data_IF_848018506942
#
_entry.id   IF_848018506942
#
_cell.length_a   1.000
_cell.length_b   1.000
_cell.length_c   1.000
_cell.angle_alpha   90.00
_cell.angle_beta   90.00
_cell.angle_gamma   90.00
#
_symmetry.space_group_name_H-M   'P 1'
#
loop_
_entity.id
_entity.type
_entity.pdbx_description
1 polymer ?
#
# COMPACT_ATOMS: atom_id res chain seq x y z
N UNK A 1 2.74 -2.05 37.65
CA UNK A 1 1.17 -2.51 37.11
C UNK A 1 0.11 -3.44 37.75
N UNK A 2 0.63 -4.79 38.78
CA UNK A 2 -0.16 -5.28 39.22
C UNK A 2 -0.67 -4.81 40.78
N UNK A 3 0.62 -4.36 41.48
CA UNK A 3 0.02 -2.80 42.84
C UNK A 3 -0.71 -2.20 42.56
N UNK A 4 -0.50 -1.65 41.51
CA UNK A 4 -1.63 -0.44 40.79
C UNK A 4 -3.01 -1.20 40.88
N UNK A 5 -2.94 -2.24 40.41
CA UNK A 5 -4.38 -2.34 40.12
C UNK A 5 -5.23 -3.02 41.66
N UNK A 6 -4.50 -3.21 42.52
CA UNK A 6 -4.55 -3.59 44.21
C UNK A 6 -4.86 -2.35 44.37
N UNK A 7 -4.52 -1.41 44.21
CA UNK A 7 -4.75 -0.17 45.24
C UNK A 7 -5.78 0.03 44.68
N UNK A 8 -6.10 0.37 43.72
CA UNK A 8 -7.37 0.88 42.57
C UNK A 8 -8.77 -0.36 43.16
N UNK A 9 -8.25 -1.79 43.23
CA UNK A 9 -9.34 -2.28 43.87
C UNK A 9 -9.71 -1.71 45.14
N UNK A 10 -8.88 -1.78 46.09
CA UNK A 10 -9.06 -1.21 47.06
C UNK A 10 -9.58 0.48 47.83
N UNK A 11 -9.65 1.09 46.40
CA UNK A 11 -10.56 2.08 46.84
C UNK A 11 -12.38 2.13 46.37
N UNK A 12 -12.44 1.36 45.48
CA UNK A 12 -13.26 0.85 44.95
C UNK A 12 -14.21 -0.54 45.13
N UNK A 13 -14.42 -1.26 46.25
CA UNK A 13 -14.83 -1.83 47.31
C UNK A 13 -14.57 -3.10 46.85
N UNK A 14 -13.07 -3.28 46.56
CA UNK A 14 -12.60 -4.48 45.86
C UNK A 14 -12.85 -4.97 44.48
N UNK A 15 -13.19 -4.28 43.85
CA UNK A 15 -13.75 -4.85 42.44
C UNK A 15 -13.18 -3.93 41.37
N UNK A 16 -12.47 -4.48 40.31
CA UNK A 16 -12.05 -3.56 39.12
C UNK A 16 -12.73 -3.66 37.31
N UNK A 17 -12.73 -2.99 37.06
CA UNK A 17 -13.61 -3.39 35.52
C UNK A 17 -12.76 -2.40 34.69
N UNK A 18 -12.08 -3.05 33.41
CA UNK A 18 -11.60 -2.28 32.24
C UNK A 18 -11.93 -0.68 32.17
N UNK A 19 -12.95 -0.07 32.29
CA UNK A 19 -13.61 1.22 32.24
C UNK A 19 -13.05 1.62 33.76
N UNK A 20 -13.32 1.04 34.56
CA UNK A 20 -12.63 1.95 35.86
C UNK A 20 -11.49 2.55 35.99
N UNK A 21 -10.42 1.28 35.29
CA UNK A 21 -8.94 1.35 35.45
C UNK A 21 -9.01 2.27 34.15
N UNK A 22 -9.52 2.45 33.14
CA UNK A 22 -9.32 3.23 31.88
C UNK A 22 -9.94 4.93 32.06
N UNK A 23 -10.47 5.07 32.98
CA UNK A 23 -11.43 6.52 33.71
C UNK A 23 -10.27 6.90 34.60
N UNK A 24 -10.10 6.16 35.89
CA UNK A 24 -8.53 6.67 36.48
C UNK A 24 -7.06 6.68 36.49
N UNK A 25 -6.79 5.71 35.09
CA UNK A 25 -5.44 5.11 34.84
C UNK A 25 -5.17 4.68 32.98
N UNK A 26 -5.60 5.56 32.40
CA UNK A 26 -4.90 4.73 31.09
C UNK A 26 -3.93 4.53 30.91
N UNK A 27 -2.86 5.10 31.25
CA UNK A 27 -1.73 3.99 31.16
C UNK A 27 -1.64 2.74 31.72
N UNK A 28 -2.40 2.42 32.69
CA UNK A 28 -1.97 1.51 33.37
C UNK A 28 -2.86 0.42 32.95
N UNK A 29 -4.29 0.71 32.36
CA UNK A 29 -5.23 0.50 31.62
C UNK A 29 -4.07 -0.26 30.28
N UNK A 30 -3.39 0.10 29.35
CA UNK A 30 -3.09 0.30 28.52
C UNK A 30 -1.40 -1.05 28.76
N UNK A 31 -0.45 -0.40 29.66
CA UNK A 31 0.40 -1.62 30.36
C UNK A 31 -0.62 -3.03 30.91
N UNK A 32 -1.60 -2.92 31.25
CA UNK A 32 -2.65 -4.59 31.06
C UNK A 32 -2.82 -5.20 30.12
N UNK A 33 -3.20 -4.76 29.01
CA UNK A 33 -3.00 -5.28 27.74
C UNK A 33 -1.67 -5.71 26.88
N UNK A 34 -0.70 -4.81 26.89
CA UNK A 34 0.69 -5.47 26.78
C UNK A 34 0.71 -6.87 27.45
N UNK A 35 0.71 -6.76 28.68
CA UNK A 35 1.46 -7.62 29.62
C UNK A 35 0.36 -8.86 30.29
N UNK A 36 -0.79 -8.89 29.81
CA UNK A 36 -1.78 -10.10 29.87
C UNK A 36 -2.95 -10.40 28.72
N UNK A 37 -2.82 -11.37 28.31
CA UNK A 37 -3.67 -11.50 27.02
C UNK A 37 -5.07 -11.08 27.36
N UNK A 38 -5.55 -11.36 28.73
CA UNK A 38 -6.98 -10.46 29.05
C UNK A 38 -7.06 -10.19 30.32
N UNK A 39 -7.88 -9.22 30.73
CA UNK A 39 -8.17 -8.56 31.48
C UNK A 39 -8.61 -9.00 32.94
N UNK A 40 -9.13 -10.23 32.72
CA UNK A 40 -9.38 -11.41 33.87
C UNK A 40 -8.71 -11.71 34.57
N UNK A 41 -7.70 -11.89 33.66
CA UNK A 41 -6.09 -12.85 33.70
C UNK A 41 -4.99 -11.66 34.78
N UNK A 42 -5.13 -10.77 34.40
CA UNK A 42 -4.65 -9.26 35.07
C UNK A 42 -5.18 -9.75 36.69
N UNK A 43 -6.48 -9.44 36.45
CA UNK A 43 -7.29 -9.54 37.68
C UNK A 43 -7.15 -10.86 38.54
N UNK A 44 -6.76 -12.09 38.06
CA UNK A 44 -6.28 -12.99 38.84
C UNK A 44 -5.12 -12.45 39.58
N UNK A 45 -3.74 -12.55 38.65
CA UNK A 45 -2.43 -12.30 38.79
C UNK A 45 -2.42 -11.30 40.19
N UNK A 46 -3.06 -10.01 39.99
CA UNK A 46 -3.47 -9.14 41.30
C UNK A 46 -4.33 -9.68 42.21
N UNK A 47 -4.86 -10.74 42.35
CA UNK A 47 -5.79 -10.98 43.59
C UNK A 47 -7.03 -10.33 43.50
N UNK A 48 -7.43 -9.65 42.63
CA UNK A 48 -8.38 -8.70 42.57
C UNK A 48 -9.82 -9.29 41.90
N UNK A 49 -10.96 -8.83 42.25
CA UNK A 49 -12.54 -8.81 42.29
C UNK A 49 -12.35 -8.63 40.47
N UNK A 50 -12.71 -8.85 39.49
CA UNK A 50 -12.67 -8.52 38.38
C UNK A 50 -14.70 -8.51 37.99
N UNK A 51 -14.75 -7.27 38.02
CA UNK A 51 -16.48 -6.29 38.60
C UNK A 51 -17.34 -7.13 36.79
N UNK A 52 -17.73 -8.16 37.58
CA UNK A 52 -18.52 -9.60 36.52
C UNK A 52 -19.57 -8.13 36.05
N UNK A 53 -19.75 -8.06 34.92
CA UNK A 53 -21.00 -7.42 34.16
C UNK A 53 -22.18 -8.21 34.64
N UNK A 54 -23.19 -8.17 35.38
CA UNK A 54 -23.94 -9.37 35.79
C UNK A 54 -24.42 -9.73 34.30
N UNK A 55 -24.57 -11.24 34.06
CA UNK A 55 -25.39 -11.70 33.09
C UNK A 55 -26.80 -10.21 33.24
N UNK A 56 -27.62 -9.59 32.30
CA UNK A 56 -28.38 -9.44 31.81
C UNK A 56 -29.81 -9.78 32.83
N UNK A 57 -29.84 -9.79 33.94
CA UNK A 57 -31.19 -9.94 34.91
C UNK A 57 -31.73 -9.30 34.03
N UNK A 58 -32.91 -9.89 34.05
CA UNK A 58 -34.28 -9.27 33.40
C UNK A 58 -34.54 -8.49 34.49
N UNK A 59 -34.10 -7.39 34.74
CA UNK A 59 -34.44 -6.31 35.49
C UNK A 59 -36.01 -6.12 35.22
N UNK A 60 -36.51 -6.69 36.00
CA UNK A 60 -38.33 -5.95 36.06
C UNK A 60 -38.29 -5.14 37.01
N UNK A 61 -38.55 -4.31 35.39
CA UNK A 61 -38.49 -2.95 36.13
C UNK A 61 -39.68 -2.35 36.46
N UNK A 62 -40.00 -1.87 37.64
CA UNK A 62 -41.47 -1.28 37.78
C UNK A 62 -41.73 -0.17 37.00
N UNK A 63 -43.00 -0.09 35.58
CA UNK A 63 -43.26 0.55 34.76
C UNK A 63 -43.18 0.14 33.57
N UNK A 64 -44.06 -0.57 33.00
CA UNK A 64 -44.48 -1.00 31.48
C UNK A 64 -44.92 -0.34 30.32
N UNK A 65 -43.85 0.39 29.85
CA UNK A 65 -43.96 1.11 29.07
C UNK A 65 -44.32 0.63 27.81
N UNK A 66 -43.94 -0.59 27.36
CA UNK A 66 -44.84 -1.05 26.15
C UNK A 66 -45.42 -3.18 26.62
N UNK A 67 -46.09 -3.42 25.38
CA UNK A 67 -46.80 -4.77 25.37
C UNK A 67 -47.27 -5.23 24.12
N UNK A 68 -47.89 -6.09 23.56
CA UNK A 68 -48.01 -6.55 22.48
C UNK A 68 -49.69 -6.02 22.32
N UNK A 69 -50.23 -5.95 23.15
CA UNK A 69 -51.89 -5.52 23.47
C UNK A 69 -51.59 -3.94 23.06
N UNK A 70 -50.62 -2.90 23.81
CA UNK A 70 -50.35 -2.16 23.69
C UNK A 70 -50.08 -1.45 22.69
N UNK A 71 -49.51 -1.95 21.72
CA UNK A 71 -48.54 -1.63 20.15
C UNK A 71 -49.64 -2.13 19.24
N UNK A 72 -50.48 -2.98 19.51
CA UNK A 72 -51.42 -3.39 18.63
C UNK A 72 -52.76 -2.09 18.97
N UNK A 73 -53.52 -2.05 20.35
CA UNK A 73 -53.74 -0.52 20.42
C UNK A 73 -53.56 1.20 19.87
N UNK A 74 -52.34 1.26 20.31
CA UNK A 74 -51.21 2.11 19.59
C UNK A 74 -51.50 2.53 18.10
N UNK A 75 -50.87 1.39 17.02
CA UNK A 75 -51.90 1.36 15.94
C UNK A 75 -53.17 1.42 15.09
N UNK A 76 -54.08 0.94 15.92
CA UNK A 76 -55.39 1.00 16.13
C UNK A 76 -55.70 2.14 16.13
N UNK A 77 -55.37 3.18 17.06
CA UNK A 77 -55.85 4.22 17.16
C UNK A 77 -54.86 5.05 15.72
N UNK A 78 -53.71 4.66 15.29
CA UNK A 78 -53.18 6.03 14.85
C UNK A 78 -53.81 5.95 13.15
N UNK A 79 -54.32 4.21 12.35
CA UNK A 79 -55.18 4.10 11.67
C UNK A 79 -56.72 4.61 11.64
N UNK A 80 -57.05 5.24 13.46
CA UNK A 80 -58.64 5.40 13.38
C UNK A 80 -58.33 7.01 13.09
N UNK A 81 -57.08 7.71 13.52
CA UNK A 81 -57.08 8.79 13.26
C UNK A 81 -56.65 9.44 11.49
N UNK A 82 -56.33 8.59 10.95
CA UNK A 82 -55.92 8.70 9.46
C UNK A 82 -54.32 8.97 9.56
N UNK A 83 -53.95 8.58 10.62
CA UNK A 83 -52.34 9.00 10.69
C UNK A 83 -51.97 7.62 9.94
N UNK A 84 -50.42 7.89 8.96
CA UNK A 84 -49.80 7.15 8.33
C UNK A 84 -49.15 5.89 9.39
N UNK A 85 -49.73 4.47 8.93
CA UNK A 85 -48.71 3.60 9.75
C UNK A 85 -47.88 2.51 9.18
N UNK A 86 -46.96 3.54 8.50
CA UNK A 86 -46.30 3.02 7.28
C UNK A 86 -44.55 3.23 8.32
N UNK A 87 -43.26 2.56 8.29
CA UNK A 87 -42.25 2.57 8.80
C UNK A 87 -41.72 3.77 8.71
N UNK A 88 -41.81 4.36 7.32
CA UNK A 88 -40.82 5.34 7.16
C UNK A 88 -41.67 7.10 7.62
N UNK A 89 -42.97 6.94 7.64
CA UNK A 89 -43.78 7.64 8.48
C UNK A 89 -43.41 7.88 10.06
N UNK A 90 -43.58 6.59 10.63
CA UNK A 90 -43.71 6.23 11.86
C UNK A 90 -42.54 6.70 12.45
N UNK A 91 -40.93 6.65 11.57
CA UNK A 91 -39.51 6.74 11.74
C UNK A 91 -39.41 8.42 12.06
N UNK A 92 -40.64 9.08 11.14
CA UNK A 92 -40.09 10.84 11.21
C UNK A 92 -41.43 11.84 11.90
N UNK A 93 -42.13 10.57 12.55
CA UNK A 93 -43.30 11.35 13.36
C UNK A 93 -42.86 11.72 14.91
N UNK A 94 -41.59 10.68 14.94
CA UNK A 94 -41.17 10.61 16.62
C UNK A 94 -41.43 9.60 18.06
N UNK A 95 -42.56 8.27 17.09
CA UNK A 95 -43.46 7.39 17.89
C UNK A 95 -42.07 6.36 17.37
N UNK A 96 -40.53 6.55 17.13
CA UNK A 96 -39.21 5.44 17.44
C UNK A 96 -39.42 4.50 18.24
N UNK A 97 -40.21 4.69 19.25
CA UNK A 97 -40.58 3.85 20.54
C UNK A 97 -41.41 3.07 20.02
N UNK A 98 -42.72 3.55 19.15
CA UNK A 98 -43.72 2.12 18.72
C UNK A 98 -43.29 1.07 17.51
N UNK A 99 -41.85 1.94 16.94
CA UNK A 99 -41.60 0.73 16.00
C UNK A 99 -40.67 -0.31 16.40
N UNK A 100 -39.68 0.37 17.71
CA UNK A 100 -38.68 -0.78 18.62
C UNK A 100 -39.71 -1.44 19.30
N UNK A 101 -40.98 -1.10 20.01
CA UNK A 101 -41.75 -1.80 20.49
C UNK A 101 -42.56 -2.72 19.76
N UNK A 102 -42.60 -2.66 18.53
CA UNK A 102 -43.35 -3.63 17.69
C UNK A 102 -42.26 -4.73 17.57
N UNK A 103 -41.25 -4.21 17.37
CA UNK A 103 -40.19 -5.34 16.91
C UNK A 103 -40.00 -6.31 17.95
N UNK A 104 -40.03 -5.33 19.24
CA UNK A 104 -39.70 -6.68 20.22
C UNK A 104 -40.98 -7.72 21.02
N UNK A 105 -42.29 -6.58 20.77
CA UNK A 105 -43.21 -7.64 21.73
C UNK A 105 -43.96 -7.87 20.64
N UNK A 106 -43.71 -7.94 19.35
CA UNK A 106 -45.02 -8.20 18.20
C UNK A 106 -44.51 -8.82 16.77
N UNK A 107 -42.69 -9.12 17.49
CA UNK A 107 -42.31 -9.79 16.54
C UNK A 107 -41.98 -9.14 15.09
N UNK A 108 -42.41 -7.68 14.48
CA UNK A 108 -42.05 -6.90 13.74
C UNK A 108 -43.26 -5.84 13.44
N UNK A 109 -43.32 -4.92 13.09
CA UNK A 109 -44.06 -3.77 12.12
C UNK A 109 -45.49 -4.27 11.51
N UNK A 110 -44.81 -5.19 10.70
CA UNK A 110 -46.18 -6.03 9.58
C UNK A 110 -47.08 -7.00 10.68
N UNK A 111 -46.44 -7.65 11.42
CA UNK A 111 -47.07 -8.53 12.32
C UNK A 111 -48.04 -7.87 13.59
N UNK A 112 -48.05 -6.45 13.62
CA UNK A 112 -48.21 -5.88 15.44
C UNK A 112 -49.66 -4.93 13.64
N UNK A 113 -49.38 -4.61 12.85
CA UNK A 113 -50.20 -4.17 11.75
C UNK A 113 -51.55 -5.21 11.55
N UNK A 114 -50.95 -6.11 11.48
CA UNK A 114 -51.88 -7.31 11.07
C UNK A 114 -53.15 -8.04 12.11
N UNK A 115 -52.34 -7.73 13.25
CA UNK A 115 -52.77 -7.62 14.84
C UNK A 115 -53.90 -6.88 14.95
N UNK A 116 -53.41 -5.75 14.60
CA UNK A 116 -54.35 -4.70 14.39
C UNK A 116 -55.31 -4.63 13.55
N UNK A 117 -55.54 -5.15 12.56
CA UNK A 117 -56.49 -5.02 11.33
C UNK A 117 -55.96 -4.66 10.41
N UNK A 118 -55.08 -3.77 9.93
CA UNK A 118 -54.43 -2.24 9.76
C UNK A 118 -54.10 -3.49 7.94
N UNK A 119 -54.17 -3.15 7.11
CA UNK A 119 -54.13 -3.80 5.78
C UNK A 119 -52.54 -3.49 5.58
N UNK A 120 -51.97 -4.08 4.69
CA UNK A 120 -50.58 -4.02 4.19
C UNK A 120 -50.40 -2.89 3.67
N UNK A 121 -49.42 -2.12 3.81
CA UNK A 121 -49.16 -0.64 2.96
C UNK A 121 -48.71 -1.10 1.85
N UNK A 122 -50.15 -0.57 0.74
CA UNK A 122 -50.07 -0.94 -0.63
C UNK A 122 -48.65 -0.40 -1.09
N UNK A 123 -47.70 -1.52 -1.81
CA UNK A 123 -46.54 -1.20 -2.51
C UNK A 123 -47.20 0.02 -3.47
N UNK A 124 -46.49 0.87 -3.51
CA UNK A 124 -46.54 2.58 -4.41
C UNK A 124 -45.66 1.71 -5.62
N UNK A 125 -46.81 1.68 -6.94
CA UNK A 125 -46.09 1.31 -8.18
C UNK A 125 -44.98 2.67 -8.52
N UNK A 126 -43.99 2.27 -8.73
CA UNK A 126 -43.21 3.41 -8.85
C UNK A 126 -43.15 3.77 -10.19
N UNK A 127 -43.86 5.49 -10.06
CA UNK A 127 -44.30 5.75 -11.22
C UNK A 127 -42.92 5.81 -12.57
N UNK A 128 -43.63 4.78 -13.67
CA UNK A 128 -42.12 4.38 -14.82
C UNK A 128 -42.01 5.93 -14.94
N UNK A 129 -40.78 6.34 -15.31
CA UNK A 129 -40.23 7.31 -16.07
C UNK A 129 -41.07 7.13 -17.60
N UNK A 130 -41.50 8.41 -18.19
CA UNK A 130 -41.55 8.73 -19.44
C UNK A 130 -41.28 10.16 -20.09
N UNK A 131 -41.33 10.46 -21.15
CA UNK A 131 -40.42 11.85 -21.46
C UNK A 131 -41.50 12.85 -20.76
N UNK A 132 -42.68 12.93 -20.52
CA UNK A 132 -43.69 13.40 -19.84
C UNK A 132 -42.93 14.05 -18.65
N UNK A 133 -43.14 13.09 -18.05
CA UNK A 133 -42.64 12.58 -16.47
C UNK A 133 -41.01 13.61 -15.82
N UNK A 134 -40.36 13.24 -17.10
CA UNK A 134 -38.78 13.63 -16.60
C UNK A 134 -38.96 15.21 -17.32
N UNK A 135 -39.60 15.83 -17.87
CA UNK A 135 -39.64 17.24 -18.11
C UNK A 135 -40.31 17.75 -17.23
N UNK A 136 -41.38 17.25 -16.60
CA UNK A 136 -42.17 17.64 -15.71
C UNK A 136 -41.28 17.81 -13.99
N UNK A 137 -40.26 16.76 -14.11
CA UNK A 137 -39.14 17.18 -12.91
C UNK A 137 -38.39 17.71 -12.89
N UNK A 138 -37.87 17.93 -13.80
CA UNK A 138 -36.71 18.56 -14.45
C UNK A 138 -37.69 20.33 -13.99
N UNK A 139 -38.76 20.42 -14.90
CA UNK A 139 -39.35 22.07 -14.61
C UNK A 139 -39.81 22.39 -13.32
N UNK A 140 -40.62 21.43 -12.15
CA UNK A 140 -40.47 21.61 -10.82
C UNK A 140 -39.00 21.44 -10.01
N UNK A 141 -38.17 21.28 -10.53
CA UNK A 141 -36.67 21.74 -10.12
C UNK A 141 -36.70 22.59 -10.19
N UNK A 142 -36.79 23.31 -11.38
CA UNK A 142 -36.09 24.60 -11.60
C UNK A 142 -37.21 25.56 -10.86
N UNK A 143 -38.36 24.97 -11.02
CA UNK A 143 -38.87 26.34 -9.79
C UNK A 143 -38.85 26.21 -8.39
N UNK A 144 -38.54 25.22 -7.88
CA UNK A 144 -37.71 24.96 -6.73
C UNK A 144 -36.85 25.71 -6.13
N UNK A 145 -36.07 26.30 -7.41
CA UNK A 145 -34.45 26.68 -7.21
C UNK A 145 -33.48 25.96 -6.85
N UNK A 146 -34.05 24.51 -7.10
CA UNK A 146 -32.64 23.57 -6.67
C UNK A 146 -32.02 23.04 -8.41
N UNK A 147 -30.48 22.94 -7.37
CA UNK A 147 -29.57 22.89 -8.61
C UNK A 147 -29.91 21.96 -9.80
N UNK A 148 -30.02 22.28 -11.29
CA UNK A 148 -30.23 21.51 -11.90
C UNK A 148 -29.26 20.98 -13.07
N UNK A 149 -27.85 21.12 -12.51
CA UNK A 149 -26.54 20.48 -12.58
C UNK A 149 -26.69 18.84 -12.51
N UNK A 150 -26.13 18.60 -13.48
CA UNK A 150 -26.61 16.86 -13.71
C UNK A 150 -25.63 16.13 -12.66
N UNK A 151 -24.71 16.84 -11.59
CA UNK A 151 -23.67 16.72 -10.88
C UNK A 151 -24.74 16.44 -9.42
N UNK A 152 -25.70 17.41 -9.31
CA UNK A 152 -26.46 17.78 -8.29
C UNK A 152 -27.76 17.60 -8.19
N UNK A 153 -28.40 17.31 -9.88
CA UNK A 153 -29.65 16.64 -9.73
C UNK A 153 -29.93 14.75 -9.37
N UNK A 154 -31.15 14.04 -8.78
CA UNK A 154 -31.17 12.87 -8.50
C UNK A 154 -30.82 11.81 -9.17
N UNK A 155 -29.91 11.33 -8.99
CA UNK A 155 -29.33 9.98 -10.01
C UNK A 155 -30.42 9.81 -10.59
N UNK A 156 -31.18 9.08 -10.32
CA UNK A 156 -32.33 8.19 -11.16
C UNK A 156 -32.77 8.89 -12.04
N UNK A 157 -33.22 10.35 -11.86
CA UNK A 157 -33.74 11.54 -12.88
C UNK A 157 -33.15 12.00 -13.91
N UNK A 158 -31.32 11.49 -13.81
CA UNK A 158 -30.25 11.83 -15.01
C UNK A 158 -30.42 10.58 -15.33
N UNK A 159 -30.33 9.33 -14.80
CA UNK A 159 -30.52 8.08 -15.58
C UNK A 159 -31.48 7.89 -16.27
N UNK A 160 -32.78 8.22 -15.96
CA UNK A 160 -34.28 8.63 -17.08
C UNK A 160 -33.33 9.40 -18.09
N UNK A 161 -33.47 10.51 -17.51
CA UNK A 161 -33.25 11.52 -18.98
C UNK A 161 -32.45 10.75 -20.14
N UNK A 162 -30.85 10.23 -19.49
CA UNK A 162 -30.40 9.65 -19.95
C UNK A 162 -30.86 8.46 -21.10
N UNK A 163 -31.84 7.97 -20.42
CA UNK A 163 -32.46 6.92 -21.21
C UNK A 163 -33.26 7.13 -21.85
N UNK A 164 -34.25 8.11 -22.05
CA UNK A 164 -34.96 8.61 -23.03
C UNK A 164 -35.02 9.74 -23.49
N UNK A 165 -34.08 10.30 -23.42
CA UNK A 165 -33.70 11.53 -24.14
C UNK A 165 -32.49 11.28 -25.02
N UNK A 166 -31.79 10.78 -24.80
CA UNK A 166 -29.73 10.04 -24.79
C UNK A 166 -29.19 11.30 -23.96
N UNK A 167 -29.57 12.27 -23.42
CA UNK A 167 -28.31 13.07 -22.44
C UNK A 167 -29.44 13.62 -21.57
N UNK A 168 -28.94 14.29 -20.52
CA UNK A 168 -29.22 15.10 -19.47
C UNK A 168 -29.30 16.49 -19.90
N UNK A 169 -28.74 17.06 -21.29
CA UNK A 169 -28.61 18.21 -21.99
C UNK A 169 -30.19 18.39 -22.86
N UNK A 170 -29.79 17.17 -23.33
CA UNK A 170 -31.62 17.24 -24.22
C UNK A 170 -32.95 16.66 -23.51
N UNK A 171 -32.26 16.64 -22.58
CA UNK A 171 -33.80 16.53 -21.84
C UNK A 171 -34.09 17.64 -20.84
N UNK A 172 -32.68 18.21 -20.85
CA UNK A 172 -33.33 20.43 -20.55
C UNK A 172 -33.81 20.36 -21.49
N UNK A 173 -32.94 20.72 -22.47
CA UNK A 173 -33.42 21.37 -24.10
C UNK A 173 -34.83 20.90 -24.18
N UNK A 174 -35.51 19.79 -24.06
CA UNK A 174 -37.13 19.38 -24.21
C UNK A 174 -37.82 20.15 -22.66
N UNK A 175 -37.35 20.39 -21.67
CA UNK A 175 -37.92 21.28 -20.43
C UNK A 175 -37.84 23.32 -20.62
N UNK A 176 -36.99 23.71 -21.58
CA UNK A 176 -36.83 24.80 -22.41
C UNK A 176 -35.69 25.53 -21.27
N UNK A 177 -34.96 24.26 -21.38
CA UNK A 177 -33.96 25.19 -20.47
C UNK A 177 -32.69 25.03 -20.90
N UNK A 178 -31.64 26.12 -20.91
CA UNK A 178 -30.56 25.60 -21.69
C UNK A 178 -29.25 25.35 -20.75
N UNK A 179 -29.07 23.86 -21.28
CA UNK A 179 -27.58 23.52 -20.34
C UNK A 179 -26.63 24.22 -20.02
N UNK A 180 -26.24 25.51 -20.81
CA UNK A 180 -24.97 26.31 -20.68
C UNK A 180 -25.04 26.78 -19.20
N UNK A 181 -26.48 27.34 -18.97
CA UNK A 181 -26.67 27.94 -17.64
C UNK A 181 -26.57 27.26 -16.83
N UNK A 182 -26.78 25.99 -16.77
CA UNK A 182 -26.97 24.94 -15.67
C UNK A 182 -25.68 24.24 -15.28
N UNK A 183 -24.61 24.84 -16.14
CA UNK A 183 -23.59 23.62 -15.84
C UNK A 183 -22.38 24.12 -15.06
N UNK A 184 -22.46 23.89 -13.94
CA UNK A 184 -21.74 24.35 -12.91
C UNK A 184 -19.93 24.14 -13.42
N UNK A 185 -19.27 23.48 -14.50
CA UNK A 185 -18.38 23.38 -15.42
C UNK A 185 -18.26 23.96 -16.03
N UNK A 186 -17.31 25.16 -15.83
CA UNK A 186 -16.67 26.10 -17.37
C UNK A 186 -16.34 24.90 -18.02
N UNK A 187 -16.42 25.74 -19.01
CA UNK A 187 -16.15 24.56 -20.56
C UNK A 187 -14.62 23.94 -20.51
N UNK A 188 -14.61 23.38 -21.54
CA UNK A 188 -13.69 22.88 -21.78
C UNK A 188 -12.08 24.10 -22.44
N UNK A 189 -11.63 24.38 -21.31
CA UNK A 189 -10.40 25.36 -21.66
C UNK A 189 -9.74 25.38 -23.33
N UNK A 190 -10.15 26.35 -23.81
CA UNK A 190 -9.26 26.68 -25.83
C UNK A 190 -7.80 26.59 -25.26
N UNK A 191 -7.39 26.94 -26.39
CA UNK A 191 -5.96 26.71 -27.05
C UNK A 191 -5.45 28.52 -25.89
N UNK A 192 -6.17 29.46 -26.39
CA UNK A 192 -6.03 30.48 -26.13
C UNK A 192 -6.49 31.11 -24.82
N UNK A 193 -7.52 30.47 -23.95
CA UNK A 193 -7.32 30.50 -23.06
C UNK A 193 -6.55 30.07 -21.94
N UNK A 194 -5.94 28.91 -21.75
CA UNK A 194 -4.98 28.30 -21.54
C UNK A 194 -2.94 28.90 -21.65
N UNK A 195 -3.18 29.66 -23.34
CA UNK A 195 -1.67 30.71 -23.07
C UNK A 195 -1.77 31.97 -22.62
N UNK A 196 -3.48 32.23 -21.94
CA UNK A 196 -3.49 33.84 -21.49
C UNK A 196 -3.29 33.35 -20.41
N UNK A 197 -3.49 32.55 -19.77
CA UNK A 197 -3.59 32.00 -18.15
C UNK A 197 -2.11 31.80 -17.82
N UNK A 198 -1.23 31.18 -18.34
CA UNK A 198 0.35 30.49 -19.06
C UNK A 198 1.39 32.13 -18.90
N UNK A 199 0.85 33.47 -19.98
CA UNK A 199 1.15 34.86 -20.06
C UNK A 199 1.03 35.24 -18.53
N UNK A 200 -0.41 34.99 -18.42
CA UNK A 200 -0.66 35.88 -16.60
C UNK A 200 0.36 35.68 -15.55
N UNK A 201 0.58 34.09 -15.32
CA UNK A 201 1.47 34.00 -14.46
C UNK A 201 2.81 34.26 -14.30
N UNK A 202 3.34 34.16 -16.02
CA UNK A 202 4.72 35.05 -16.65
C UNK A 202 4.72 36.58 -16.06
N UNK A 203 3.57 37.15 -15.95
CA UNK A 203 3.56 38.64 -15.81
C UNK A 203 3.63 38.78 -14.05
N UNK A 204 2.75 37.61 -13.58
CA UNK A 204 2.68 37.62 -12.10
C UNK A 204 4.21 37.40 -11.36
N UNK A 205 5.08 37.48 -12.00
CA UNK A 205 6.59 36.38 -11.72
C UNK A 205 6.41 35.40 -11.53
N UNK A 206 5.51 34.30 -11.45
CA UNK A 206 5.21 33.07 -10.77
C UNK A 206 5.80 31.82 -11.79
N UNK A 207 6.84 31.27 -11.28
CA UNK A 207 7.78 30.37 -12.01
C UNK A 207 6.87 29.57 -12.99
N UNK A 208 6.90 29.52 -14.41
CA UNK A 208 5.67 28.94 -15.37
C UNK A 208 6.66 27.33 -15.72
N UNK A 209 6.12 26.50 -14.57
CA UNK A 209 6.37 25.10 -14.47
C UNK A 209 5.73 23.99 -14.49
N UNK A 210 5.83 22.64 -14.33
CA UNK A 210 4.58 21.54 -14.56
C UNK A 210 4.42 21.74 -13.16
N UNK A 211 4.23 22.11 -12.25
CA UNK A 211 3.88 21.83 -10.81
C UNK A 211 3.06 22.83 -10.45
N UNK A 212 3.88 24.09 -10.62
CA UNK A 212 2.95 25.64 -10.68
C UNK A 212 1.48 25.85 -11.21
N UNK A 213 1.63 25.54 -12.65
CA UNK A 213 0.84 24.77 -13.62
C UNK A 213 -0.72 23.87 -13.57
N UNK A 214 -0.12 22.74 -12.72
CA UNK A 214 -0.93 22.02 -12.31
C UNK A 214 -2.28 22.51 -11.34
N UNK A 215 -1.94 23.77 -10.34
CA UNK A 215 -3.17 24.10 -9.54
C UNK A 215 -3.86 25.38 -10.15
N UNK A 216 -3.26 25.64 -11.65
CA UNK A 216 -4.13 26.65 -11.93
C UNK A 216 -5.00 26.03 -13.50
N UNK A 217 -4.47 25.24 -14.39
CA UNK A 217 -4.79 24.18 -15.16
C UNK A 217 -4.91 22.45 -15.29
N UNK A 218 -5.77 21.74 -15.76
CA UNK A 218 -5.58 20.00 -15.67
C UNK A 218 -4.29 19.98 -17.04
N UNK A 219 -3.11 19.32 -15.89
CA UNK A 219 -2.13 18.81 -17.18
C UNK A 219 -2.40 18.40 -18.34
N UNK A 220 -3.52 17.46 -18.07
CA UNK A 220 -4.25 16.57 -18.86
C UNK A 220 -5.06 17.09 -20.41
N UNK A 221 -5.64 18.66 -19.81
CA UNK A 221 -6.09 19.44 -21.04
C UNK A 221 -4.94 20.06 -21.87
N UNK A 222 -3.97 20.42 -20.78
CA UNK A 222 -2.45 21.23 -21.90
C UNK A 222 -2.02 20.12 -22.45
N UNK A 223 -1.54 18.65 -21.97
CA UNK A 223 -0.87 17.90 -22.88
C UNK A 223 -1.72 17.40 -24.49
N UNK A 224 -3.35 17.51 -24.35
CA UNK A 224 -4.26 17.12 -25.32
C UNK A 224 -3.87 18.03 -25.96
N UNK A 225 -3.95 19.60 -26.11
CA UNK A 225 -3.82 20.69 -26.56
C UNK A 225 -2.76 20.35 -27.58
N UNK A 226 -1.81 20.92 -26.76
CA UNK A 226 -0.51 21.11 -27.22
C UNK A 226 0.97 20.30 -27.33
N UNK A 227 0.43 18.86 -26.85
CA UNK A 227 1.08 17.78 -27.32
C UNK A 227 2.24 17.79 -25.19
N UNK A 228 2.14 18.42 -25.08
CA UNK A 228 3.48 18.84 -23.61
C UNK A 228 3.05 20.22 -22.63
N UNK A 229 3.54 20.54 -21.83
CA UNK A 229 3.58 21.29 -21.19
C UNK A 229 4.39 22.20 -21.86
N UNK A 230 5.74 22.33 -22.15
CA UNK A 230 6.81 23.17 -22.48
C UNK A 230 6.20 23.35 -23.65
N UNK A 231 5.23 22.67 -24.87
CA UNK A 231 5.21 23.20 -26.05
C UNK A 231 3.86 24.40 -25.92
N UNK A 232 3.34 24.38 -25.09
CA UNK A 232 2.40 25.30 -24.54
C UNK A 232 2.80 26.18 -23.75
N UNK A 233 4.10 26.59 -23.23
CA UNK A 233 5.19 27.49 -23.46
C UNK A 233 5.63 28.40 -23.71
N UNK A 234 6.24 27.45 -24.69
CA UNK A 234 6.73 28.18 -26.10
C UNK A 234 5.94 28.75 -26.89
N UNK A 235 4.41 28.37 -26.70
CA UNK A 235 3.72 28.81 -27.47
C UNK A 235 2.72 30.04 -27.02
N UNK A 236 3.13 30.55 -25.50
CA UNK A 236 2.96 30.86 -24.64
C UNK A 236 3.94 32.28 -25.17
N UNK A 237 4.87 32.27 -26.04
CA UNK A 237 5.89 33.11 -26.00
C UNK A 237 6.94 33.12 -24.51
N UNK A 238 6.69 32.10 -23.78
CA UNK A 238 7.61 32.27 -22.88
C UNK A 238 9.14 32.17 -23.17
N UNK A 239 10.09 32.49 -23.40
CA UNK A 239 11.55 32.09 -24.17
C UNK A 239 11.86 31.21 -22.27
N UNK A 240 12.14 29.59 -22.62
CA UNK A 240 11.81 28.66 -21.25
C UNK A 240 14.07 29.22 -21.35
N UNK A 241 14.02 30.13 -20.35
CA UNK A 241 15.57 30.19 -20.03
C UNK A 241 15.20 28.94 -18.96
N UNK A 242 15.89 28.17 -19.11
CA UNK A 242 16.12 26.55 -18.64
C UNK A 242 16.76 26.56 -17.67
N UNK A 243 16.47 27.62 -16.42
CA UNK A 243 16.86 27.84 -15.33
C UNK A 243 15.76 26.11 -14.74
N UNK A 244 15.88 25.40 -14.78
CA UNK A 244 15.12 24.71 -14.21
C UNK A 244 15.45 24.50 -12.39
N UNK A 245 15.13 25.31 -11.59
CA UNK A 245 15.51 25.34 -10.43
C UNK A 245 16.41 24.47 -9.20
N UNK A 246 16.30 23.32 -10.05
CA UNK A 246 17.20 21.73 -9.88
C UNK A 246 17.85 21.74 -10.78
N UNK A 247 17.83 22.11 -11.77
CA UNK A 247 19.31 21.53 -12.24
C UNK A 247 20.56 22.08 -11.92
N UNK A 248 20.85 21.15 -11.26
CA UNK A 248 22.75 21.38 -10.61
C UNK A 248 23.84 20.81 -11.49
N UNK A 249 23.63 20.39 -12.69
CA UNK A 249 24.26 19.98 -13.70
C UNK A 249 23.90 20.93 -15.40
N UNK A 250 24.73 22.05 -15.64
CA UNK A 250 24.52 22.01 -16.87
C UNK A 250 26.19 21.43 -17.72
N UNK A 251 26.26 21.68 -19.19
CA UNK A 251 27.16 20.85 -19.76
C UNK A 251 28.32 21.44 -19.25
N UNK A 252 28.47 23.08 -19.01
CA UNK A 252 29.65 23.47 -18.35
C UNK A 252 29.90 22.74 -17.11
N UNK A 253 28.93 23.05 -16.36
CA UNK A 253 28.95 22.61 -15.07
C UNK A 253 29.68 21.21 -14.88
N UNK A 254 29.24 20.62 -15.50
CA UNK A 254 29.68 19.05 -15.68
C UNK A 254 31.08 18.74 -16.29
N UNK A 255 31.61 19.75 -16.93
CA UNK A 255 33.30 20.04 -17.29
C UNK A 255 33.61 20.21 -16.16
N UNK A 256 33.32 21.67 -15.44
CA UNK A 256 34.26 22.10 -14.53
C UNK A 256 34.54 21.00 -13.25
N UNK A 257 33.22 20.39 -13.02
CA UNK A 257 33.57 18.74 -12.17
C UNK A 257 34.50 18.08 -12.72
N UNK A 258 34.25 17.52 -13.74
CA UNK A 258 35.00 16.79 -14.02
C UNK A 258 36.51 17.49 -13.97
N UNK A 259 36.98 18.38 -14.69
CA UNK A 259 38.30 19.12 -14.33
C UNK A 259 38.90 19.01 -12.84
N UNK A 260 37.82 19.79 -12.11
CA UNK A 260 38.17 19.53 -11.11
C UNK A 260 38.30 18.13 -9.88
N UNK A 261 37.62 17.35 -10.21
CA UNK A 261 37.90 15.96 -9.84
C UNK A 261 39.08 15.30 -10.40
N UNK A 262 38.97 15.54 -11.81
CA UNK A 262 40.98 15.13 -12.25
C UNK A 262 42.39 15.82 -11.73
N UNK A 263 42.17 17.23 -11.01
CA UNK A 263 42.71 17.51 -10.34
C UNK A 263 43.37 17.06 -8.96
N UNK A 264 41.85 16.65 -8.25
CA UNK A 264 41.83 16.17 -7.57
C UNK A 264 42.41 14.51 -7.47
N UNK A 265 42.14 13.78 -8.49
CA UNK A 265 43.04 12.37 -8.92
C UNK A 265 41.84 11.40 -8.00
N UNK A 266 40.86 12.39 -8.48
CA UNK A 266 39.46 11.58 -8.12
C UNK A 266 39.20 10.58 -9.71
N UNK A 267 38.97 9.46 -9.78
CA UNK A 267 38.55 8.76 -10.75
C UNK A 267 36.75 8.03 -11.10
N UNK A 268 36.49 8.33 -9.89
CA UNK A 268 35.45 7.80 -9.87
C UNK A 268 34.41 8.74 -10.00
N UNK A 269 33.04 8.38 -10.71
CA UNK A 269 32.03 9.65 -11.10
C UNK A 269 30.69 8.85 -9.55
N UNK A 270 30.21 10.27 -9.09
CA UNK A 270 28.85 10.06 -7.98
C UNK A 270 27.83 9.90 -9.33
N UNK A 271 27.04 9.29 -8.59
CA UNK A 271 25.77 8.57 -9.53
C UNK A 271 25.18 9.81 -10.05
N UNK A 272 25.05 10.94 -9.50
CA UNK A 272 24.19 12.39 -9.72
C UNK A 272 25.14 13.07 -11.13
N UNK A 273 26.37 12.99 -11.36
CA UNK A 273 27.44 13.02 -12.16
C UNK A 273 27.30 12.36 -13.29
N UNK A 274 27.19 10.89 -13.03
CA UNK A 274 27.24 10.11 -14.26
C UNK A 274 25.91 9.97 -15.25
N UNK A 275 24.54 9.96 -14.40
CA UNK A 275 23.19 10.79 -15.13
C UNK A 275 23.68 11.74 -16.10
N UNK A 276 24.16 12.90 -15.21
CA UNK A 276 24.48 14.03 -15.92
C UNK A 276 25.58 14.17 -17.17
N UNK A 277 26.15 13.52 -16.82
CA UNK A 277 27.47 13.21 -18.02
C UNK A 277 26.64 12.19 -19.01
N UNK A 278 26.07 11.46 -18.93
CA UNK A 278 25.56 10.31 -19.95
C UNK A 278 24.22 11.16 -20.27
N UNK A 279 23.47 12.61 -20.06
CA UNK A 279 22.82 13.21 -20.53
C UNK A 279 22.87 14.15 -21.27
N UNK A 280 24.33 14.66 -21.16
CA UNK A 280 25.12 15.81 -21.55
C UNK A 280 25.83 15.88 -22.77
N UNK A 281 26.64 14.32 -22.55
CA UNK A 281 27.81 14.21 -23.51
C UNK A 281 27.89 13.03 -24.15
N UNK A 282 26.24 12.04 -23.65
CA UNK A 282 26.13 10.75 -24.08
C UNK A 282 27.28 9.74 -23.48
N UNK A 283 27.99 10.05 -22.66
CA UNK A 283 29.04 9.06 -21.82
C UNK A 283 30.25 9.81 -21.10
N UNK A 284 31.03 8.93 -20.87
CA UNK A 284 31.94 9.43 -19.96
C UNK A 284 33.24 9.72 -20.70
N UNK A 285 33.40 9.12 -21.41
CA UNK A 285 34.28 9.96 -22.65
C UNK A 285 34.49 10.80 -23.44
N UNK A 286 33.52 10.85 -23.94
CA UNK A 286 32.93 12.29 -24.66
C UNK A 286 32.82 13.16 -23.32
N UNK A 287 32.25 13.10 -22.35
CA UNK A 287 32.23 14.24 -21.37
C UNK A 287 33.88 15.01 -21.16
N UNK A 288 34.71 13.41 -20.80
CA UNK A 288 36.27 13.84 -20.42
C UNK A 288 36.71 14.66 -21.85
N UNK A 289 36.75 14.08 -22.97
CA UNK A 289 37.09 14.82 -24.16
C UNK A 289 36.92 16.04 -24.43
N UNK A 290 35.86 16.63 -24.21
CA UNK A 290 34.96 18.27 -24.26
C UNK A 290 36.24 18.97 -23.37
N UNK A 291 36.32 18.43 -22.12
CA UNK A 291 36.67 19.03 -20.26
C UNK A 291 38.43 18.64 -21.09
N UNK A 292 39.02 18.47 -22.19
CA UNK A 292 40.47 18.22 -22.53
C UNK A 292 41.23 17.25 -21.60
N UNK A 293 40.05 16.32 -20.87
CA UNK A 293 40.70 15.00 -20.21
C UNK A 293 41.18 13.81 -20.67
N UNK A 294 42.39 13.23 -20.65
CA UNK A 294 42.64 11.98 -20.84
C UNK A 294 41.32 10.82 -20.93
N UNK A 295 40.37 9.79 -21.47
CA UNK A 295 39.76 9.15 -20.59
C UNK A 295 39.87 8.23 -20.02
N UNK A 296 38.81 8.16 -19.38
CA UNK A 296 39.06 7.28 -18.24
C UNK A 296 38.46 6.03 -18.83
N UNK A 297 39.71 5.23 -19.95
CA UNK A 297 39.70 3.76 -19.77
C UNK A 297 40.32 3.43 -18.80
N UNK A 298 38.98 2.12 -18.51
CA UNK A 298 39.52 1.05 -17.44
C UNK A 298 40.42 0.71 -18.42
N UNK A 299 41.83 1.02 -18.14
CA UNK A 299 43.06 0.25 -18.90
C UNK A 299 42.21 -0.96 -19.03
N UNK A 300 41.82 -1.61 -20.04
CA UNK A 300 41.67 -3.13 -20.96
C UNK A 300 42.68 -3.59 -20.01
N UNK A 301 41.70 -4.79 -19.25
CA UNK A 301 42.96 -5.63 -18.32
C UNK A 301 43.63 -6.28 -19.17
N UNK A 302 44.85 -6.31 -18.42
CA UNK A 302 46.48 -6.96 -19.28
C UNK A 302 46.66 -8.23 -18.44
N UNK A 303 47.11 -9.02 -18.93
CA UNK A 303 47.41 -10.58 -18.03
C UNK A 303 47.67 -9.84 -16.60
N UNK A 304 49.26 -9.15 -16.88
CA UNK A 304 49.68 -8.54 -15.75
C UNK A 304 49.16 -7.81 -14.64
N UNK A 305 48.24 -6.72 -14.98
CA UNK A 305 47.67 -6.00 -14.07
C UNK A 305 46.39 -6.70 -13.37
N UNK A 306 45.91 -7.72 -14.28
CA UNK A 306 44.34 -8.77 -13.99
C UNK A 306 45.06 -9.47 -12.80
N UNK A 307 46.38 -10.05 -12.91
CA UNK A 307 47.31 -10.98 -11.66
C UNK A 307 47.59 -9.81 -10.44
N UNK A 308 47.99 -8.75 -10.35
CA UNK A 308 47.94 -7.56 -9.61
C UNK A 308 46.75 -7.42 -8.79
N UNK A 309 45.67 -7.37 -9.24
CA UNK A 309 44.08 -6.76 -9.11
C UNK A 309 43.62 -8.31 -8.30
N UNK A 310 43.61 -9.54 -8.45
CA UNK A 310 43.15 -10.94 -8.03
C UNK A 310 44.26 -10.99 -6.65
N UNK A 311 45.61 -10.81 -6.78
CA UNK A 311 46.63 -10.89 -5.69
C UNK A 311 46.04 -9.64 -4.19
N UNK A 312 45.95 -8.14 -4.69
CA UNK A 312 45.58 -7.72 -4.03
C UNK A 312 43.92 -7.83 -3.00
N UNK A 313 43.28 -8.25 -4.26
CA UNK A 313 41.74 -8.72 -3.72
C UNK A 313 41.50 -9.76 -2.82
N UNK A 314 42.32 -10.65 -2.93
CA UNK A 314 42.62 -12.06 -2.16
C UNK A 314 43.26 -11.67 -0.57
N UNK A 315 44.39 -10.44 -1.02
CA UNK A 315 45.40 -10.12 0.54
C UNK A 315 43.67 -9.58 1.19
N UNK A 316 42.94 -8.71 0.93
CA UNK A 316 41.46 -8.01 1.01
C UNK A 316 40.64 -8.49 1.98
N UNK A 317 40.88 -9.93 1.46
CA UNK A 317 39.40 -10.93 1.77
C UNK A 317 37.95 -10.47 0.72
N UNK A 318 38.65 -9.59 -0.26
CA UNK A 318 37.80 -9.21 -1.63
C UNK A 318 36.97 -9.70 -2.23
N UNK A 319 35.73 -9.92 -2.76
CA UNK A 319 35.31 -10.77 -3.97
C UNK A 319 35.74 -10.54 -5.43
N UNK A 320 36.43 -11.72 -6.10
CA UNK A 320 36.74 -11.38 -7.38
C UNK A 320 35.68 -11.44 -8.56
N UNK A 321 34.58 -11.81 -7.95
CA UNK A 321 33.55 -11.97 -9.15
C UNK A 321 33.42 -10.75 -10.16
N UNK A 322 33.47 -9.70 -10.09
CA UNK A 322 33.31 -8.55 -10.99
C UNK A 322 34.13 -8.70 -11.64
N UNK A 323 35.48 -9.76 -11.76
CA UNK A 323 36.89 -9.86 -12.96
C UNK A 323 36.67 -11.42 -13.35
N UNK A 324 35.53 -11.73 -13.08
CA UNK A 324 35.61 -12.77 -13.90
C UNK A 324 35.52 -12.94 -15.37
N UNK A 325 34.74 -11.88 -15.91
CA UNK A 325 34.80 -12.28 -17.47
C UNK A 325 36.34 -11.70 -18.10
N UNK A 326 37.12 -10.85 -17.37
CA UNK A 326 38.14 -10.51 -17.78
C UNK A 326 39.15 -11.67 -17.53
N UNK A 327 39.29 -12.36 -16.19
CA UNK A 327 39.74 -13.45 -15.96
C UNK A 327 39.31 -14.81 -17.58
N UNK A 328 38.03 -14.78 -17.83
CA UNK A 328 37.50 -15.72 -19.20
C UNK A 328 38.30 -15.37 -20.16
N UNK A 329 38.49 -14.35 -20.74
CA UNK A 329 38.99 -13.28 -21.87
C UNK A 329 40.03 -13.91 -21.60
N UNK A 330 41.17 -13.12 -20.72
CA UNK A 330 43.11 -13.51 -20.92
C UNK A 330 43.25 -14.53 -20.59
N UNK A 331 43.21 -15.44 -20.01
CA UNK A 331 43.29 -16.52 -19.30
C UNK A 331 42.61 -17.95 -19.73
N UNK A 332 41.48 -17.87 -20.46
CA UNK A 332 40.94 -18.79 -20.40
C UNK A 332 39.91 -19.36 -19.64
N UNK A 333 40.16 -19.10 -18.66
CA UNK A 333 39.48 -19.10 -17.05
C UNK A 333 39.46 -18.52 -15.53
N UNK A 334 38.91 -18.49 -14.89
CA UNK A 334 38.74 -17.97 -13.84
C UNK A 334 39.83 -19.01 -12.72
N UNK A 335 40.12 -19.96 -13.25
CA UNK A 335 41.08 -20.95 -12.43
C UNK A 335 42.22 -21.18 -12.85
N UNK A 336 42.49 -20.55 -14.14
CA UNK A 336 43.75 -20.09 -14.93
C UNK A 336 44.44 -19.06 -14.56
N UNK A 337 43.50 -18.07 -14.68
CA UNK A 337 43.65 -16.83 -14.44
C UNK A 337 44.58 -16.60 -12.47
N UNK A 338 43.79 -17.52 -11.69
CA UNK A 338 43.96 -17.52 -10.36
C UNK A 338 45.35 -18.47 -9.76
N UNK A 339 45.32 -19.18 -10.76
CA UNK A 339 46.84 -20.40 -10.73
C UNK A 339 47.76 -19.35 -11.44
N UNK A 340 47.51 -18.63 -11.91
CA UNK A 340 48.82 -17.23 -12.97
C UNK A 340 49.12 -16.52 -11.61
N UNK A 341 47.96 -16.02 -10.86
CA UNK A 341 48.29 -15.25 -9.52
C UNK A 341 48.78 -15.76 -8.35
N UNK A 342 48.91 -17.10 -8.41
CA UNK A 342 49.45 -18.15 -7.52
C UNK A 342 48.61 -17.74 -6.52
N UNK A 343 47.12 -17.92 -6.60
CA UNK A 343 46.07 -18.24 -5.76
C UNK A 343 44.87 -19.34 -5.72
N UNK A 344 45.00 -19.83 -4.69
CA UNK A 344 44.39 -21.16 -4.81
C UNK A 344 43.06 -21.02 -5.67
N UNK A 345 43.19 -21.76 -6.75
CA UNK A 345 41.81 -21.79 -7.81
C UNK A 345 40.19 -21.95 -7.05
N UNK A 346 39.36 -21.28 -7.49
CA UNK A 346 38.16 -21.05 -6.86
C UNK A 346 37.20 -22.24 -6.28
N UNK A 347 37.28 -22.78 -5.15
CA UNK A 347 36.83 -24.04 -4.96
C UNK A 347 35.36 -23.34 -5.58
N UNK A 348 34.89 -24.00 -6.83
CA UNK A 348 33.34 -24.63 -6.75
C UNK A 348 32.96 -25.14 -5.47
N UNK A 349 32.26 -24.61 -4.66
CA UNK A 349 32.07 -25.29 -3.45
C UNK A 349 31.10 -26.54 -4.16
N UNK A 350 31.53 -27.89 -4.18
CA UNK A 350 30.48 -28.89 -4.38
C UNK A 350 29.68 -29.12 -4.14
N UNK A 351 29.31 -28.15 -2.98
CA UNK A 351 27.40 -27.65 -2.42
C UNK A 351 27.17 -29.18 -2.10
N UNK A 352 26.09 -29.28 -1.78
CA UNK A 352 25.15 -30.52 -1.46
C UNK A 352 25.21 -31.55 -2.92
N UNK A 353 25.94 -30.97 -3.42
CA UNK A 353 25.97 -32.41 -4.76
C UNK A 353 27.20 -33.32 -4.86
N UNK A 354 28.03 -32.57 -3.60
CA UNK A 354 29.12 -33.77 -3.63
C UNK A 354 28.62 -34.45 -1.95
N UNK A 355 27.83 -33.81 -1.14
CA UNK A 355 27.74 -34.71 -0.13
C UNK A 355 27.42 -36.39 -0.06
N UNK A 356 27.55 -36.89 1.16
CA UNK A 356 27.40 -38.43 1.28
C UNK A 356 25.88 -38.80 1.12
N UNK A 357 25.66 -40.15 0.97
CA UNK A 357 24.75 -40.80 0.89
C UNK A 357 23.60 -40.80 1.80
N UNK A 358 24.21 -40.61 2.94
CA UNK A 358 23.34 -40.01 4.70
C UNK A 358 23.17 -38.63 4.68
N UNK A 359 24.24 -37.98 4.15
CA UNK A 359 23.74 -36.34 4.92
C UNK A 359 22.63 -35.49 3.46
N UNK A 360 22.90 -36.06 2.29
CA UNK A 360 21.88 -36.12 1.45
C UNK A 360 20.13 -36.59 1.99
N UNK A 361 20.00 -37.47 2.21
CA UNK A 361 18.85 -38.13 2.69
C UNK A 361 18.42 -36.92 4.15
N UNK A 362 19.55 -37.18 5.08
CA UNK A 362 18.82 -36.28 6.06
C UNK A 362 18.38 -34.88 5.63
N UNK A 363 19.15 -34.24 4.76
CA UNK A 363 18.66 -32.72 4.07
C UNK A 363 17.51 -32.68 3.55
N UNK A 364 17.37 -34.24 2.73
CA UNK A 364 16.18 -33.80 2.01
C UNK A 364 14.88 -34.74 2.96
N UNK A 365 14.99 -35.46 3.94
CA UNK A 365 13.84 -35.56 5.25
C UNK A 365 13.63 -34.04 5.97
N UNK A 366 14.64 -33.13 5.97
CA UNK A 366 14.15 -32.27 6.45
C UNK A 366 13.61 -31.21 5.88
N UNK A 367 14.21 -30.92 4.52
CA UNK A 367 13.19 -30.20 3.84
C UNK A 367 12.09 -30.51 3.47
N UNK A 368 11.60 -32.22 3.25
CA UNK A 368 10.39 -32.39 3.46
C UNK A 368 9.37 -32.29 4.54
N UNK A 369 10.07 -32.09 5.70
CA UNK A 369 9.44 -32.11 7.04
C UNK A 369 9.05 -30.59 6.90
N UNK A 370 9.80 -29.38 6.47
CA UNK A 370 9.56 -28.44 6.34
C UNK A 370 8.61 -27.83 5.45
N UNK A 371 8.58 -28.56 4.31
CA UNK A 371 8.06 -28.09 2.89
C UNK A 371 8.94 -27.56 2.25
N UNK A 372 9.53 -27.06 2.23
CA UNK A 372 11.08 -26.57 1.47
C UNK A 372 11.22 -27.03 -0.01
N UNK A 373 11.38 -26.52 -0.47
CA UNK A 373 11.86 -26.49 -2.48
C UNK A 373 12.96 -27.02 -2.10
N UNK A 374 13.66 -28.51 -2.97
CA UNK A 374 15.00 -28.74 -3.19
C UNK A 374 15.81 -27.87 -4.05
N UNK A 375 16.94 -27.10 -3.28
CA UNK A 375 17.66 -26.61 -4.20
C UNK A 375 18.54 -27.60 -5.18
N UNK A 376 19.18 -26.60 -5.94
CA UNK A 376 19.80 -27.48 -8.00
C UNK A 376 20.89 -28.09 -6.41
N UNK A 377 21.87 -27.64 -6.22
CA UNK A 377 22.71 -29.12 -5.64
C UNK A 377 22.41 -29.90 -5.02
N UNK A 378 21.30 -30.08 -4.33
CA UNK A 378 20.70 -31.03 -3.35
C UNK A 378 20.28 -32.28 -4.46
N UNK A 379 19.72 -31.60 -5.27
CA UNK A 379 18.77 -32.36 -6.98
C UNK A 379 19.86 -32.54 -7.40
N UNK A 380 21.11 -32.48 -7.99
CA UNK A 380 22.10 -33.19 -8.44
C UNK A 380 22.37 -34.38 -7.65
N UNK A 381 22.74 -34.01 -6.36
CA UNK A 381 23.48 -34.68 -5.69
C UNK A 381 22.77 -36.07 -5.18
N UNK A 382 21.35 -35.68 -5.06
CA UNK A 382 20.62 -36.78 -4.91
C UNK A 382 20.52 -37.65 -6.14
N UNK A 383 20.59 -37.22 -6.88
CA UNK A 383 20.69 -38.08 -8.75
C UNK A 383 21.56 -38.57 -8.52
N UNK A 384 22.85 -38.32 -8.35
CA UNK A 384 23.77 -38.94 -8.68
C UNK A 384 23.76 -40.16 -7.55
N UNK A 385 23.70 -40.02 -6.40
CA UNK A 385 23.23 -40.92 -5.27
C UNK A 385 22.55 -42.11 -5.37
N UNK A 386 21.68 -41.52 -5.86
CA UNK A 386 20.03 -42.64 -5.91
C UNK A 386 19.70 -43.03 -7.45
N UNK A 387 20.35 -42.21 -8.66
CA UNK A 387 19.97 -42.84 -9.91
C UNK A 387 18.74 -41.25 -10.26
N UNK A 388 17.43 -41.72 -9.48
CA UNK A 388 16.04 -40.52 -9.23
C UNK A 388 15.81 -40.11 -8.17
N UNK A 389 15.24 -39.07 -8.16
CA UNK A 389 15.01 -38.17 -7.02
C UNK A 389 13.33 -39.12 -6.66
N UNK A 390 12.94 -39.81 -7.28
CA UNK A 390 12.08 -40.98 -6.50
C UNK A 390 12.30 -41.73 -5.85
N UNK A 391 13.42 -42.32 -6.19
CA UNK A 391 14.06 -43.36 -5.49
C UNK A 391 15.05 -42.83 -4.08
N UNK A 392 15.18 -41.47 -4.23
CA UNK A 392 15.68 -41.14 -2.77
C UNK A 392 15.01 -40.52 -1.83
N UNK A 393 13.64 -40.40 -2.88
CA UNK A 393 12.77 -40.02 -1.37
C UNK A 393 11.66 -41.07 -0.66
N UNK A 394 11.82 -42.19 -1.73
CA UNK A 394 11.89 -43.42 -1.50
C UNK A 394 12.37 -44.00 0.34
N UNK A 395 13.65 -43.99 -0.33
CA UNK A 395 14.65 -44.28 0.26
C UNK A 395 15.11 -43.16 1.83
N UNK A 396 14.01 -42.13 1.43
CA UNK A 396 13.88 -40.99 2.72
C UNK A 396 12.90 -41.52 3.93
N UNK A 397 11.91 -42.19 3.17
CA UNK A 397 10.38 -42.14 3.59
C UNK A 397 10.39 -43.88 4.39
N UNK A 398 11.58 -44.66 3.89
CA UNK A 398 11.68 -46.27 4.48
C UNK A 398 12.12 -46.56 6.14
N UNK A 399 12.82 -45.55 6.50
CA UNK A 399 13.37 -45.41 7.98
C UNK A 399 12.86 -44.28 8.63
N UNK A 400 11.70 -44.97 9.38
CA UNK A 400 10.46 -44.54 10.66
C UNK A 400 10.65 -45.47 11.76
N UNK A 401 12.15 -45.58 12.53
CA UNK A 401 11.66 -45.80 13.78
C UNK A 401 13.84 -45.02 14.29
N UNK A 402 13.49 -44.71 15.74
CA UNK A 402 14.54 -44.09 16.16
C UNK A 402 14.52 -42.25 15.88
N UNK A 403 14.05 -41.78 16.82
CA UNK A 403 14.72 -40.04 16.65
C UNK A 403 16.59 -39.89 17.04
N UNK A 404 17.51 -40.02 15.79
CA UNK A 404 18.60 -39.30 16.26
C UNK A 404 18.88 -37.94 17.09
N UNK A 405 20.01 -38.21 17.82
CA UNK A 405 20.09 -36.60 18.91
C UNK A 405 20.91 -35.68 18.27
N UNK A 406 20.26 -34.53 18.96
CA UNK A 406 20.80 -33.49 18.12
C UNK A 406 22.65 -33.01 17.32
N UNK A 407 22.82 -32.40 16.49
CA UNK A 407 23.94 -32.60 15.96
C UNK A 407 24.99 -31.97 16.75
N UNK A 408 26.15 -32.48 16.81
CA UNK A 408 27.46 -32.29 17.54
C UNK A 408 27.90 -31.09 16.86
N UNK A 409 27.75 -29.84 17.41
CA UNK A 409 28.09 -28.23 16.33
C UNK A 409 29.64 -28.50 16.13
N UNK A 410 30.07 -28.29 14.81
CA UNK A 410 31.72 -27.91 14.53
C UNK A 410 32.16 -27.36 15.47
N UNK A 411 33.18 -28.25 15.99
CA UNK A 411 34.04 -27.34 17.26
C UNK A 411 34.79 -26.16 16.32
N UNK A 412 34.45 -24.96 17.06
CA UNK A 412 35.31 -23.71 16.56
C UNK A 412 36.77 -24.23 16.79
N UNK A 413 37.34 -24.22 16.13
CA UNK A 413 38.48 -24.48 15.86
C UNK A 413 39.20 -23.07 17.18
N UNK A 414 39.37 -23.47 18.36
CA UNK A 414 39.96 -22.38 19.15
C UNK A 414 40.97 -21.85 18.29
N UNK A 415 41.69 -20.65 18.02
CA UNK A 415 42.89 -19.84 18.33
C UNK A 415 43.68 -20.79 19.07
N UNK A 416 44.65 -21.18 18.84
CA UNK A 416 45.85 -21.59 19.25
C UNK A 416 46.78 -19.78 19.80
N UNK A 417 46.75 -19.05 20.47
CA UNK A 417 47.65 -18.01 20.76
C UNK A 417 49.04 -19.12 21.17
N UNK A 418 49.67 -18.61 20.13
CA UNK A 418 50.98 -19.38 19.98
C UNK A 418 52.62 -18.31 20.32
N UNK A 419 51.93 -17.62 21.64
CA UNK A 419 53.62 -16.76 21.84
C UNK A 419 55.06 -17.75 21.29
N UNK A 420 55.38 -16.56 20.11
CA UNK A 420 56.82 -17.68 19.90
C UNK A 420 57.74 -16.64 21.53
N UNK A 421 58.46 -17.40 21.57
CA UNK A 421 59.36 -17.02 22.71
C UNK A 421 60.77 -17.69 21.52
N UNK A 422 61.64 -16.21 21.19
CA UNK A 422 62.77 -16.78 20.70
C UNK A 422 64.04 -17.30 21.88
N UNK A 423 64.82 -17.90 21.34
CA UNK A 423 66.19 -18.12 21.65
C UNK A 423 66.61 -16.66 22.20
#
# INVERSE_FOLDING_TARGET
>A
MVARLRALAAQHGGMVSPGLVGSHDGALLRSVRLHFASFAMACRAARVALARRAPRSVLRRPGAVWSRARVVRELRRLDAEGASTGWAELMQRGPAGLVGAAAAYAGGLQRARAAAGIARPGRRRRARWDHAAIVGAIAERARAGLALASSKAPQRLVAAARWHFGSWEAALAAAGIDAAEVRLQRGRYTEAEILERIRAMARDGTPVRSSTLRGVVKLDTVRRLFGSVDAAIRAAGIAQVVAHGNQTWSRERVIEELTARAARGETRLTRGLERAVQLHFGGAREARAAAGLSPLVRAPWTRPSLIRELQRRARRGESARTLWGACTRLFGSVAAARRAARLPAPRRSAGMAAWDRRALLRELRRRLAARQQLGRGLTAGLRRAFGSLAAARAAARARSAAPDPPPRSPRHARRGDGKVQRP
#
